data_IF_651200629178
#
_entry.id   IF_651200629178
#
_cell.length_a   1.000
_cell.length_b   1.000
_cell.length_c   1.000
_cell.angle_alpha   90.00
_cell.angle_beta   90.00
_cell.angle_gamma   90.00
#
_symmetry.space_group_name_H-M   'P 1'
#
loop_
_entity.id
_entity.type
_entity.pdbx_description
1 polymer ?
#
# COMPACT_ATOMS: atom_id res chain seq x y z
N UNK A 1 -43.15 49.46 -1.76
CA UNK A 1 -42.27 48.19 -1.11
C UNK A 1 -43.41 47.10 -1.43
N UNK A 2 -43.24 46.24 -1.84
CA UNK A 2 -42.77 44.74 -1.70
C UNK A 2 -41.64 44.30 -1.97
N UNK A 3 -41.06 43.41 -0.86
CA UNK A 3 -40.13 42.63 -0.27
C UNK A 3 -40.14 41.40 -1.16
N UNK A 4 -39.27 41.08 -1.83
CA UNK A 4 -37.82 39.69 -1.50
C UNK A 4 -38.35 38.43 -1.69
N UNK A 5 -37.54 37.81 -2.06
CA UNK A 5 -37.67 36.08 -2.16
C UNK A 5 -37.14 35.41 -4.09
N UNK A 6 -35.46 35.95 -3.71
CA UNK A 6 -34.75 35.19 -5.08
C UNK A 6 -34.32 34.03 -4.52
N UNK A 7 -35.04 32.55 -5.32
CA UNK A 7 -34.89 31.58 -4.70
C UNK A 7 -33.22 31.03 -4.85
N UNK A 8 -31.85 31.46 -4.20
CA UNK A 8 -30.94 30.74 -5.05
C UNK A 8 -30.73 29.71 -4.91
N UNK A 9 -30.92 28.09 -5.81
CA UNK A 9 -30.45 27.24 -6.04
C UNK A 9 -29.45 27.01 -6.03
N UNK A 10 -28.60 26.90 -4.64
CA UNK A 10 -27.33 26.81 -4.55
C UNK A 10 -26.80 25.11 -4.89
N UNK A 11 -26.31 24.75 -6.04
CA UNK A 11 -26.45 23.72 -6.85
C UNK A 11 -24.63 23.51 -6.24
N UNK A 12 -24.85 22.28 -4.87
CA UNK A 12 -23.96 21.88 -4.24
C UNK A 12 -23.11 20.95 -5.63
N UNK A 13 -21.54 21.58 -5.79
CA UNK A 13 -21.26 20.60 -6.96
C UNK A 13 -20.56 19.17 -5.87
N UNK A 14 -20.79 18.50 -6.10
CA UNK A 14 -20.45 17.01 -5.62
C UNK A 14 -18.88 16.39 -6.11
N UNK A 15 -18.21 17.54 -5.90
CA UNK A 15 -16.69 17.24 -6.55
C UNK A 15 -16.24 15.71 -5.74
N UNK A 16 -16.88 14.83 -6.82
CA UNK A 16 -16.18 13.34 -6.27
C UNK A 16 -14.45 13.54 -6.31
N UNK A 17 -13.93 13.62 -5.61
CA UNK A 17 -12.98 13.37 -5.18
C UNK A 17 -12.32 12.00 -5.23
N UNK A 18 -12.31 11.68 -6.19
CA UNK A 18 -12.08 9.72 -6.50
C UNK A 18 -10.21 9.99 -6.97
N UNK A 19 -9.48 10.12 -5.37
CA UNK A 19 -8.37 9.86 -5.88
C UNK A 19 -7.94 8.78 -6.15
N UNK A 20 -7.36 8.56 -7.26
CA UNK A 20 -6.90 7.74 -7.90
C UNK A 20 -6.02 6.42 -7.33
N UNK A 21 -6.74 4.80 -7.31
CA UNK A 21 -6.33 3.68 -6.71
C UNK A 21 -4.55 4.03 -6.73
N UNK A 22 -4.28 3.95 -5.79
CA UNK A 22 -2.21 3.72 -6.11
C UNK A 22 -1.78 2.77 -6.73
N UNK A 23 -1.86 2.67 -8.13
CA UNK A 23 -1.09 2.11 -9.40
C UNK A 23 -0.06 2.12 -9.50
N UNK A 24 1.04 1.59 -8.12
CA UNK A 24 2.31 1.35 -7.63
C UNK A 24 2.56 -0.12 -8.02
N UNK A 25 1.62 -0.97 -8.32
CA UNK A 25 2.08 -2.31 -8.34
C UNK A 25 2.91 -2.83 -10.20
N UNK A 26 2.83 -1.45 -10.97
CA UNK A 26 3.37 -1.23 -12.00
C UNK A 26 4.85 -0.65 -12.28
N UNK A 27 5.57 -0.51 -10.76
CA UNK A 27 6.83 -0.70 -10.41
C UNK A 27 7.52 -1.97 -9.94
N UNK A 28 6.37 -2.63 -9.63
CA UNK A 28 7.65 -3.53 -9.04
C UNK A 28 7.59 -5.08 -9.76
N UNK A 29 8.76 -5.15 -10.00
CA UNK A 29 9.09 -5.87 -11.08
C UNK A 29 8.55 -7.28 -10.94
N UNK A 30 7.63 -8.14 -11.43
CA UNK A 30 7.13 -9.43 -11.29
C UNK A 30 8.06 -10.51 -11.27
N UNK A 31 9.27 -10.64 -11.98
CA UNK A 31 10.15 -11.40 -11.62
C UNK A 31 10.87 -11.52 -10.41
N UNK A 32 11.87 -10.75 -9.98
CA UNK A 32 12.74 -10.48 -8.88
C UNK A 32 11.63 -9.49 -7.64
N UNK A 33 10.54 -9.22 -8.00
CA UNK A 33 9.70 -8.43 -7.01
C UNK A 33 10.47 -7.25 -6.41
N UNK A 34 11.84 -6.43 -7.00
CA UNK A 34 12.40 -5.39 -6.68
C UNK A 34 11.64 -4.48 -7.13
N UNK A 35 11.49 -3.41 -6.36
CA UNK A 35 10.83 -1.72 -7.15
C UNK A 35 11.82 -1.45 -8.33
N UNK A 36 11.56 -1.18 -9.61
CA UNK A 36 12.29 -0.83 -10.65
C UNK A 36 12.12 1.21 -10.08
N UNK A 37 13.37 1.69 -10.44
CA UNK A 37 13.53 2.93 -10.05
C UNK A 37 13.10 3.89 -11.28
N UNK A 38 13.38 3.36 -12.69
CA UNK A 38 12.75 3.58 -14.09
C UNK A 38 11.88 2.55 -14.45
N UNK A 39 10.25 2.73 -14.54
CA UNK A 39 9.34 1.69 -14.73
C UNK A 39 9.47 1.80 -16.73
N UNK A 40 9.59 3.02 -17.00
CA UNK A 40 9.92 3.35 -18.51
C UNK A 40 10.63 2.42 -19.22
N UNK A 41 11.93 2.10 -18.22
CA UNK A 41 13.14 1.01 -18.94
C UNK A 41 11.89 -0.34 -19.71
N UNK A 42 12.66 -0.94 -20.62
CA UNK A 42 12.22 -1.91 -21.21
C UNK A 42 12.49 -3.28 -20.11
N UNK A 43 13.25 -3.28 -19.55
CA UNK A 43 14.40 -4.54 -18.73
C UNK A 43 14.26 -4.09 -17.06
N UNK A 44 14.12 -4.80 -16.28
CA UNK A 44 14.19 -4.52 -14.85
C UNK A 44 15.46 -4.32 -14.74
N UNK A 45 16.22 -3.13 -13.75
CA UNK A 45 17.73 -2.93 -13.77
C UNK A 45 18.09 -3.90 -12.99
N UNK A 46 17.65 -4.23 -11.84
CA UNK A 46 17.95 -5.83 -10.91
C UNK A 46 18.25 -7.14 -10.79
N UNK A 47 17.18 -7.54 -12.47
CA UNK A 47 16.87 -8.73 -12.40
C UNK A 47 17.34 -8.86 -13.90
N UNK A 48 17.29 -8.06 -15.05
CA UNK A 48 16.90 -8.12 -16.33
C UNK A 48 16.44 -8.59 -16.96
N UNK A 49 14.86 -8.88 -16.15
CA UNK A 49 13.60 -9.49 -16.52
C UNK A 49 13.26 -8.13 -17.77
N UNK A 50 13.01 -8.61 -18.97
CA UNK A 50 12.16 -7.96 -19.95
C UNK A 50 11.00 -8.30 -20.26
N UNK A 51 9.40 -8.18 -19.86
CA UNK A 51 8.15 -8.75 -20.26
C UNK A 51 8.21 -8.80 -22.14
N UNK A 52 8.91 -7.48 -22.64
CA UNK A 52 8.55 -7.55 -24.14
C UNK A 52 9.35 -8.24 -24.46
N UNK A 53 10.75 -8.58 -24.09
CA UNK A 53 11.74 -9.16 -24.58
C UNK A 53 10.90 -11.27 -24.68
N UNK A 54 10.36 -11.30 -23.43
CA UNK A 54 9.79 -12.66 -23.55
C UNK A 54 8.81 -12.89 -24.01
N UNK A 55 7.75 -11.94 -24.39
CA UNK A 55 6.92 -12.11 -26.29
C UNK A 55 7.10 -12.27 -27.40
N UNK A 56 8.52 -11.47 -27.72
CA UNK A 56 8.80 -11.67 -28.98
C UNK A 56 9.78 -12.86 -29.25
N UNK A 57 10.24 -13.75 -28.03
CA UNK A 57 11.32 -14.97 -28.60
C UNK A 57 10.27 -16.26 -28.58
N UNK A 58 8.63 -15.77 -28.51
CA UNK A 58 7.27 -17.18 -27.77
C UNK A 58 7.05 -17.25 -29.19
N UNK A 59 7.03 -16.15 -30.54
CA UNK A 59 6.59 -16.34 -31.75
C UNK A 59 7.55 -17.76 -32.76
N UNK A 60 8.12 -18.88 -32.01
CA UNK A 60 8.29 -19.79 -32.77
C UNK A 60 8.71 -20.65 -32.38
N UNK A 61 8.05 -22.28 -32.60
CA UNK A 61 8.15 -23.28 -32.04
C UNK A 61 7.60 -23.93 -30.61
N UNK A 62 6.61 -24.43 -30.84
CA UNK A 62 6.33 -25.28 -29.40
C UNK A 62 6.89 -26.04 -28.98
N UNK A 63 6.96 -26.16 -27.18
CA UNK A 63 6.60 -26.91 -26.28
C UNK A 63 6.78 -26.49 -25.06
N UNK A 64 6.01 -26.04 -24.07
CA UNK A 64 6.34 -25.79 -22.55
C UNK A 64 7.01 -25.03 -21.99
N UNK A 65 6.25 -23.90 -22.43
CA UNK A 65 6.23 -22.34 -21.69
C UNK A 65 5.24 -22.09 -21.19
N UNK A 66 4.62 -21.69 -19.69
CA UNK A 66 4.56 -20.79 -19.19
C UNK A 66 4.07 -19.16 -19.11
N UNK A 67 3.06 -19.41 -20.61
CA UNK A 67 1.87 -18.06 -20.44
C UNK A 67 1.01 -17.91 -19.08
N UNK A 68 0.87 -17.18 -18.42
CA UNK A 68 0.69 -16.30 -17.63
C UNK A 68 -0.11 -17.42 -17.11
N UNK A 69 -1.09 -17.75 -15.49
CA UNK A 69 -1.80 -18.52 -15.14
C UNK A 69 -2.94 -17.45 -15.26
N UNK A 70 -3.92 -18.21 -15.82
CA UNK A 70 -4.84 -17.93 -15.92
C UNK A 70 -6.34 -18.71 -15.64
N UNK A 71 -7.13 -18.17 -15.08
CA UNK A 71 -8.63 -19.36 -14.90
C UNK A 71 -9.54 -19.81 -16.18
N UNK A 72 -10.32 -20.85 -16.11
CA UNK A 72 -10.88 -20.91 -17.18
C UNK A 72 -11.54 -19.62 -18.27
N UNK A 73 -11.54 -18.44 -17.46
CA UNK A 73 -12.66 -17.97 -18.11
C UNK A 73 -11.22 -16.26 -18.24
N UNK A 74 -9.99 -16.55 -18.30
CA UNK A 74 -8.74 -16.09 -19.07
C UNK A 74 -8.64 -14.90 -18.06
N UNK A 75 -8.80 -14.89 -16.57
CA UNK A 75 -8.47 -13.74 -15.48
C UNK A 75 -7.15 -14.02 -15.28
N UNK A 76 -5.85 -13.02 -14.92
CA UNK A 76 -4.78 -13.65 -14.24
C UNK A 76 -4.88 -13.88 -12.66
N UNK A 77 -4.60 -15.48 -12.91
CA UNK A 77 -4.11 -15.76 -11.63
C UNK A 77 -3.11 -15.36 -10.66
N UNK A 78 -2.76 -14.70 -9.82
CA UNK A 78 -1.95 -14.74 -8.95
C UNK A 78 -1.58 -15.88 -8.31
N UNK A 79 -1.14 -17.20 -8.92
CA UNK A 79 -0.78 -18.29 -7.99
C UNK A 79 0.74 -18.25 -7.95
N UNK A 80 1.16 -17.45 -8.23
CA UNK A 80 3.08 -17.31 -7.83
C UNK A 80 3.37 -17.26 -6.13
N UNK A 81 3.95 -17.74 -5.40
CA UNK A 81 3.89 -18.00 -4.39
C UNK A 81 4.52 -16.69 -4.20
N UNK A 82 4.62 -15.69 -3.00
CA UNK A 82 5.11 -14.60 -2.06
C UNK A 82 5.41 -14.80 -1.18
N UNK A 83 6.47 -13.66 -0.40
CA UNK A 83 6.84 -13.83 0.73
C UNK A 83 5.98 -12.63 1.88
N UNK A 84 6.79 -12.64 3.04
CA UNK A 84 5.77 -12.00 3.85
C UNK A 84 5.63 -10.25 3.29
N UNK A 85 6.47 -10.14 2.53
CA UNK A 85 6.65 -8.26 2.05
C UNK A 85 5.63 -8.45 0.72
N UNK A 86 5.42 -9.47 0.00
CA UNK A 86 4.60 -9.85 -1.02
C UNK A 86 5.32 -10.00 -2.57
N UNK A 87 6.86 -10.04 -1.91
CA UNK A 87 7.47 -10.53 -3.42
C UNK A 87 7.19 -11.79 -3.72
N UNK A 88 7.00 -12.23 -5.52
CA UNK A 88 7.08 -13.20 -5.88
C UNK A 88 8.50 -14.52 -5.64
N UNK A 89 8.02 -15.21 -5.32
CA UNK A 89 8.78 -16.66 -4.77
C UNK A 89 9.03 -17.40 -5.97
N UNK A 90 10.44 -17.92 -6.00
CA UNK A 90 10.20 -19.07 -7.36
C UNK A 90 9.22 -20.18 -7.37
N UNK A 91 8.70 -20.94 -8.06
CA UNK A 91 7.84 -21.69 -8.29
C UNK A 91 8.01 -23.25 -7.17
N UNK A 92 7.09 -23.59 -6.92
CA UNK A 92 7.43 -25.07 -5.49
C UNK A 92 7.67 -24.29 -4.76
N UNK A 93 8.09 -22.95 -4.34
CA UNK A 93 8.41 -22.11 -2.65
C UNK A 93 6.98 -22.10 -2.18
N UNK A 94 6.93 -22.36 -0.92
CA UNK A 94 5.48 -21.84 0.15
C UNK A 94 5.83 -20.54 0.49
N UNK A 95 4.35 -19.88 -0.43
CA UNK A 95 4.33 -18.34 -0.08
C UNK A 95 3.83 -18.54 1.32
N UNK A 96 3.54 -17.49 1.60
CA UNK A 96 2.68 -16.61 2.86
C UNK A 96 1.29 -16.20 2.04
N UNK A 97 0.31 -16.54 2.58
CA UNK A 97 -0.99 -16.43 1.66
C UNK A 97 -1.69 -15.22 1.88
N UNK A 98 -1.76 -14.33 1.52
CA UNK A 98 -2.75 -13.27 1.52
C UNK A 98 -3.98 -12.87 2.13
N UNK A 99 -3.87 -11.84 3.19
CA UNK A 99 -5.09 -11.68 3.59
C UNK A 99 -6.58 -11.97 2.92
N UNK A 100 -7.48 -12.18 3.54
CA UNK A 100 -8.79 -12.55 3.17
C UNK A 100 -9.28 -11.14 2.71
N UNK A 101 -9.87 -11.19 1.21
CA UNK A 101 -10.16 -9.58 0.69
C UNK A 101 -11.96 -9.54 1.25
N UNK A 102 -12.26 -8.23 1.52
CA UNK A 102 -13.66 -8.01 2.05
C UNK A 102 -14.03 -8.30 3.38
N UNK A 103 -13.35 -8.63 3.92
CA UNK A 103 -14.03 -8.79 5.31
C UNK A 103 -14.27 -7.98 6.14
N UNK A 104 -15.55 -7.64 6.47
CA UNK A 104 -15.77 -6.77 7.46
C UNK A 104 -15.31 -7.17 9.02
N UNK A 105 -14.66 -6.26 10.01
CA UNK A 105 -14.01 -6.09 10.92
C UNK A 105 -14.49 -4.88 11.28
N UNK A 106 -14.69 -5.18 13.10
CA UNK A 106 -14.85 -3.73 13.61
C UNK A 106 -13.59 -3.30 13.54
N UNK A 107 -13.89 -1.63 14.13
CA UNK A 107 -12.43 -0.74 14.03
C UNK A 107 -11.26 -1.21 14.98
N UNK A 108 -11.94 -1.83 16.50
CA UNK A 108 -11.09 -2.62 17.46
C UNK A 108 -10.07 -4.08 16.58
N UNK A 109 -10.83 -4.12 15.95
CA UNK A 109 -10.23 -5.98 15.71
C UNK A 109 -9.30 -5.80 14.53
N UNK A 110 -9.81 -4.44 13.41
CA UNK A 110 -8.99 -4.26 12.59
C UNK A 110 -7.56 -3.80 12.70
N UNK A 111 -7.58 -3.00 13.99
CA UNK A 111 -6.70 -2.33 14.45
C UNK A 111 -5.55 -3.05 15.31
N UNK A 112 -6.04 -4.06 16.02
CA UNK A 112 -5.29 -5.13 16.65
C UNK A 112 -4.74 -6.22 15.84
N UNK A 113 -5.33 -6.59 14.52
CA UNK A 113 -4.80 -7.79 13.62
C UNK A 113 -3.46 -6.77 12.68
N UNK A 114 -4.18 -5.32 12.43
CA UNK A 114 -2.85 -4.53 12.18
C UNK A 114 -1.76 -4.39 12.50
N UNK A 115 -1.60 -3.92 14.08
CA UNK A 115 -0.52 -4.20 14.62
C UNK A 115 0.37 -5.70 15.44
N UNK A 116 -0.26 -6.57 15.09
CA UNK A 116 -0.31 -7.50 15.39
C UNK A 116 0.73 -8.17 13.71
N UNK A 117 0.17 -8.08 12.75
CA UNK A 117 0.78 -8.00 11.45
C UNK A 117 2.21 -7.02 11.53
N UNK A 118 2.05 -5.84 11.91
CA UNK A 118 3.13 -5.24 11.67
C UNK A 118 4.38 -5.51 12.95
N UNK A 119 3.93 -6.08 14.09
CA UNK A 119 5.20 -6.37 14.89
C UNK A 119 5.79 -8.14 14.75
N UNK A 120 4.74 -8.74 13.61
CA UNK A 120 5.60 -9.75 12.76
C UNK A 120 6.39 -9.59 11.58
N UNK A 121 6.54 -8.24 11.40
CA UNK A 121 7.17 -7.79 10.23
C UNK A 121 6.46 -7.98 8.90
N UNK A 122 4.93 -8.16 8.83
CA UNK A 122 4.24 -8.37 8.33
C UNK A 122 3.16 -6.96 7.43
N UNK A 123 4.29 -6.02 6.92
CA UNK A 123 3.50 -4.84 6.81
C UNK A 123 2.61 -4.51 5.29
N UNK A 124 2.79 -5.29 4.46
CA UNK A 124 1.84 -5.49 3.39
C UNK A 124 0.76 -5.82 3.82
N UNK A 125 0.52 -7.33 4.30
CA UNK A 125 -0.80 -7.81 5.15
C UNK A 125 -1.43 -7.16 6.19
N UNK A 126 -0.47 -5.80 6.85
CA UNK A 126 -1.59 -4.78 7.37
C UNK A 126 -1.67 -3.64 6.86
N UNK A 127 -1.44 -3.44 5.58
CA UNK A 127 -2.03 -2.70 4.65
C UNK A 127 -3.03 -3.35 4.38
N UNK A 128 -3.35 -4.94 3.77
CA UNK A 128 -4.62 -5.33 3.03
C UNK A 128 -5.71 -5.40 4.39
N UNK A 129 -5.59 -5.08 5.59
CA UNK A 129 -6.37 -5.70 6.75
C UNK A 129 -7.35 -3.75 6.80
N UNK A 130 -5.89 -2.85 6.71
CA UNK A 130 -6.08 -1.62 6.86
C UNK A 130 -7.59 -0.73 5.72
N UNK A 131 -6.89 -1.47 4.87
CA UNK A 131 -7.86 -1.08 3.37
C UNK A 131 -8.85 -1.44 2.96
N UNK A 132 -9.06 -2.95 3.87
CA UNK A 132 -11.17 -3.01 3.65
C UNK A 132 -11.58 -2.46 4.62
N UNK A 133 -10.77 -1.99 5.79
CA UNK A 133 -11.28 -1.30 6.90
C UNK A 133 -11.68 0.36 5.76
N UNK A 134 -11.03 0.52 5.72
CA UNK A 134 -11.34 2.18 4.54
C UNK A 134 -11.96 1.88 3.90
N UNK A 135 -12.49 0.35 2.59
CA UNK A 135 -13.47 0.24 1.98
C UNK A 135 -14.71 0.15 2.46
N UNK A 136 -14.95 0.13 4.00
CA UNK A 136 -16.36 -0.32 4.53
C UNK A 136 -16.59 0.70 5.85
N UNK A 137 -15.64 1.87 5.55
CA UNK A 137 -15.61 2.88 7.09
C UNK A 137 -16.84 3.99 6.71
N UNK A 138 -17.42 4.63 7.31
CA UNK A 138 -18.23 5.63 7.46
C UNK A 138 -17.54 6.71 6.71
N UNK A 139 -17.92 7.73 5.79
CA UNK A 139 -17.36 8.45 4.91
C UNK A 139 -16.58 9.30 6.06
N UNK A 140 -16.70 10.17 6.80
CA UNK A 140 -16.10 10.70 7.80
C UNK A 140 -14.65 10.25 8.33
N UNK A 141 -14.70 9.01 8.53
CA UNK A 141 -13.47 8.23 8.94
C UNK A 141 -12.79 7.71 7.63
N UNK A 142 -13.35 7.39 6.26
CA UNK A 142 -12.34 6.75 5.56
C UNK A 142 -10.90 7.28 5.03
N UNK A 143 -10.66 8.95 5.25
CA UNK A 143 -9.28 9.57 4.93
C UNK A 143 -8.20 8.97 6.48
N UNK A 144 -8.74 8.65 7.52
CA UNK A 144 -7.69 8.37 8.37
C UNK A 144 -7.44 6.44 8.20
N UNK A 145 -8.39 5.74 7.63
CA UNK A 145 -7.98 4.25 7.46
C UNK A 145 -7.32 4.43 6.14
N UNK A 146 -8.00 5.02 5.12
CA UNK A 146 -6.56 5.47 3.77
C UNK A 146 -5.23 5.76 4.16
N UNK A 147 -5.41 6.67 4.93
CA UNK A 147 -3.57 7.33 5.80
C UNK A 147 -3.37 6.33 6.72
N UNK A 148 -3.85 5.25 7.46
CA UNK A 148 -3.20 4.38 7.95
C UNK A 148 -3.04 2.82 6.85
N UNK A 149 -3.48 2.72 6.15
CA UNK A 149 -3.03 1.66 5.28
C UNK A 149 -1.83 2.19 4.32
N UNK A 150 -1.79 3.52 4.13
CA UNK A 150 -0.57 3.77 3.36
C UNK A 150 0.79 3.92 4.02
N UNK A 151 0.65 4.02 5.54
CA UNK A 151 1.71 4.21 6.25
C UNK A 151 2.46 2.74 6.51
N UNK A 152 1.22 1.66 6.61
CA UNK A 152 1.89 0.26 6.30
C UNK A 152 2.29 -0.17 5.16
N UNK A 153 1.57 0.52 4.01
CA UNK A 153 2.17 0.34 2.41
C UNK A 153 3.81 0.78 1.84
N UNK A 154 3.66 2.47 3.27
CA UNK A 154 5.09 2.88 3.26
C UNK A 154 6.35 1.92 3.73
N UNK A 155 5.50 1.35 5.29
CA UNK A 155 6.93 0.56 5.31
C UNK A 155 7.41 -0.26 4.74
N UNK A 156 6.57 -1.22 3.95
CA UNK A 156 6.67 -2.29 2.90
C UNK A 156 7.56 -1.92 1.76
N UNK A 157 7.17 -0.33 1.31
CA UNK A 157 8.23 -0.01 0.41
C UNK A 157 9.66 -0.22 0.91
N UNK A 158 10.02 0.71 2.13
CA UNK A 158 11.01 0.76 2.65
C UNK A 158 11.98 -0.72 3.23
N UNK A 159 11.00 -1.32 3.41
CA UNK A 159 11.47 -2.64 3.44
C UNK A 159 12.08 -3.36 2.49
N UNK A 160 11.30 -3.34 1.49
CA UNK A 160 11.84 -3.81 -0.23
C UNK A 160 12.87 -2.84 -0.81
N UNK A 161 14.06 -1.61 -0.12
CA UNK A 161 14.51 -0.85 -0.52
C UNK A 161 14.02 0.02 -1.48
N UNK A 162 12.81 0.30 -1.64
CA UNK A 162 12.22 1.57 -2.26
C UNK A 162 12.52 2.71 -1.90
N UNK A 163 13.33 3.45 -1.01
CA UNK A 163 13.62 4.31 0.41
C UNK A 163 13.03 5.70 -0.41
N UNK A 164 12.96 6.27 -1.37
CA UNK A 164 11.66 7.46 -2.22
C UNK A 164 10.82 7.30 -1.99
N UNK A 165 9.92 5.96 -2.62
CA UNK A 165 8.67 5.60 -2.38
C UNK A 165 8.38 5.22 -1.04
N UNK A 166 8.71 5.20 -0.20
CA UNK A 166 8.60 4.44 0.88
C UNK A 166 8.14 5.38 1.70
N UNK A 167 9.35 6.72 2.18
CA UNK A 167 9.36 8.18 2.74
C UNK A 167 7.66 8.84 1.79
N UNK A 168 7.75 8.59 0.91
CA UNK A 168 6.60 9.63 0.44
C UNK A 168 5.20 9.03 0.70
N UNK A 169 4.87 7.47 0.67
CA UNK A 169 3.86 6.94 1.39
C UNK A 169 3.61 7.45 2.64
N UNK A 170 4.89 7.73 3.72
CA UNK A 170 4.68 7.34 5.17
C UNK A 170 4.16 9.21 5.12
N UNK A 171 4.99 9.84 4.97
CA UNK A 171 4.59 11.49 4.51
C UNK A 171 2.73 11.80 3.97
N UNK A 172 2.43 10.70 3.06
CA UNK A 172 1.05 11.24 2.86
C UNK A 172 0.47 10.44 3.84
N UNK A 173 0.62 9.32 4.41
CA UNK A 173 -0.06 8.98 5.13
C UNK A 173 -0.41 9.55 6.62
N UNK A 174 0.68 10.23 6.95
CA UNK A 174 0.47 11.36 8.06
C UNK A 174 -0.21 12.87 7.41
N UNK A 175 0.11 12.90 6.19
CA UNK A 175 -0.82 14.34 6.31
C UNK A 175 -2.39 13.82 6.18
N UNK A 176 -2.97 12.34 6.02
CA UNK A 176 -4.03 11.53 5.66
C UNK A 176 -4.46 11.54 7.24
N UNK A 177 -3.70 11.52 8.26
CA UNK A 177 -4.34 11.20 9.82
C UNK A 177 -4.43 12.49 10.55
N UNK A 178 -3.26 13.42 9.94
CA UNK A 178 -2.99 14.84 10.75
C UNK A 178 -4.88 15.35 11.17
N UNK A 179 -5.77 15.54 10.35
CA UNK A 179 -7.11 15.79 10.70
C UNK A 179 -7.86 15.51 11.69
N UNK A 180 -7.41 14.01 12.53
CA UNK A 180 -7.74 13.60 13.19
C UNK A 180 -7.36 13.42 14.63
N UNK A 181 -5.88 14.61 14.86
CA UNK A 181 -5.13 14.04 15.93
C UNK A 181 -6.08 14.46 17.03
N UNK A 182 -6.87 15.46 17.56
CA UNK A 182 -7.50 15.60 17.95
C UNK A 182 -8.94 15.47 18.50
N UNK A 183 -9.29 14.48 18.10
CA UNK A 183 -10.37 13.17 18.23
C UNK A 183 -9.92 11.83 18.47
N UNK A 184 -8.68 11.46 18.23
CA UNK A 184 -8.30 10.00 18.38
C UNK A 184 -9.25 9.30 17.95
N UNK A 185 -9.70 8.77 16.73
CA UNK A 185 -11.27 7.84 16.70
C UNK A 185 -10.58 6.41 17.40
N UNK A 186 -10.93 5.44 17.84
CA UNK A 186 -10.85 3.87 18.07
C UNK A 186 -9.58 4.19 19.35
N UNK A 187 -9.09 5.04 19.64
CA UNK A 187 -8.01 5.09 20.18
C UNK A 187 -6.33 5.24 19.36
N UNK A 188 -7.10 5.34 17.85
CA UNK A 188 -5.54 5.55 17.04
C UNK A 188 -4.90 6.55 17.62
N UNK A 189 -3.38 6.49 18.12
CA UNK A 189 -2.26 7.46 18.19
C UNK A 189 -1.95 8.08 17.27
N UNK A 190 -2.60 8.62 16.66
CA UNK A 190 -2.56 10.33 15.35
C UNK A 190 -1.14 10.74 15.81
N UNK A 191 -0.65 11.95 16.55
CA UNK A 191 0.30 12.47 17.22
C UNK A 191 1.33 11.40 16.71
N UNK A 192 1.46 10.67 17.66
CA UNK A 192 2.50 9.50 17.79
C UNK A 192 2.93 8.99 15.99
N UNK A 193 2.14 8.68 15.65
CA UNK A 193 2.12 7.98 14.03
C UNK A 193 2.49 9.36 12.92
N UNK A 194 2.19 10.39 13.37
CA UNK A 194 2.04 10.97 12.34
C UNK A 194 3.94 11.66 12.81
N UNK A 195 4.20 11.63 13.72
CA UNK A 195 5.86 12.48 14.33
C UNK A 195 6.30 11.17 13.71
N UNK A 196 6.15 9.71 14.20
CA UNK A 196 6.41 8.70 13.56
C UNK A 196 7.28 8.27 12.10
N UNK A 197 6.32 8.70 11.34
CA UNK A 197 5.95 8.61 10.00
C UNK A 197 7.20 9.59 9.27
N UNK A 198 6.61 11.21 9.76
CA UNK A 198 8.15 12.39 9.48
C UNK A 198 9.45 11.56 9.94
N UNK A 199 9.66 11.06 11.02
CA UNK A 199 11.31 11.10 11.78
C UNK A 199 11.44 9.96 10.36
N UNK A 200 10.83 8.63 10.21
CA UNK A 200 11.16 7.67 9.69
C UNK A 200 11.66 8.09 7.72
N UNK A 201 10.74 8.89 7.64
CA UNK A 201 10.73 9.69 6.00
C UNK A 201 12.20 10.07 5.89
N UNK A 202 12.35 10.72 6.72
CA UNK A 202 14.00 11.46 6.70
C UNK A 202 15.06 10.49 7.13
N UNK A 203 14.65 9.93 7.67
CA UNK A 203 15.58 8.46 7.74
C UNK A 203 15.92 7.71 6.78
N UNK A 204 14.76 7.56 6.21
CA UNK A 204 14.48 6.50 4.87
C UNK A 204 15.98 7.33 4.02
N UNK A 205 16.39 8.97 3.74
CA UNK A 205 17.17 9.16 2.46
C UNK A 205 18.24 8.55 2.70
N UNK A 206 19.10 7.66 1.94
CA UNK A 206 20.36 7.05 1.85
C UNK A 206 21.38 7.93 2.03
N UNK A 207 21.21 9.44 1.76
CA UNK A 207 22.13 10.51 1.85
C UNK A 207 22.64 10.69 3.30
N UNK A 208 21.44 10.46 3.99
CA UNK A 208 21.52 10.61 5.59
C UNK A 208 22.39 9.98 6.20
N UNK A 209 23.80 10.30 7.27
CA UNK A 209 24.59 9.88 7.49
C UNK A 209 24.53 8.97 8.51
N UNK A 210 23.30 8.90 8.89
CA UNK A 210 22.36 7.86 10.48
C UNK A 210 21.77 7.25 9.33
N UNK A 211 21.47 6.84 8.42
CA UNK A 211 20.97 5.94 7.50
C UNK A 211 21.22 4.11 8.30
N UNK A 212 20.39 3.50 8.48
CA UNK A 212 21.00 2.10 9.34
C UNK A 212 20.20 1.11 8.67
N UNK A 213 19.97 1.12 7.61
CA UNK A 213 20.03 0.23 6.53
C UNK A 213 19.48 -1.12 5.83
N UNK A 214 18.24 -0.97 7.61
CA UNK A 214 17.24 -1.71 7.75
C UNK A 214 15.69 -1.34 7.74
N UNK A 215 14.50 -2.19 8.12
CA UNK A 215 13.08 -1.67 7.69
C UNK A 215 13.48 -1.28 9.26
N UNK A 216 12.16 0.50 9.05
CA UNK A 216 12.13 0.90 10.50
C UNK A 216 11.70 0.06 11.53
N UNK A 217 11.24 0.44 12.63
CA UNK A 217 10.69 -0.30 13.90
C UNK A 217 9.51 0.24 13.25
N UNK A 218 8.34 -1.17 13.63
CA UNK A 218 7.01 -0.90 13.90
C UNK A 218 6.27 0.41 14.32
N UNK A 219 5.42 1.01 13.98
CA UNK A 219 4.66 2.17 14.88
C UNK A 219 3.91 1.13 15.77
N UNK A 220 3.33 2.01 16.59
CA UNK A 220 2.44 1.53 17.50
C UNK A 220 0.72 2.87 16.75
N UNK A 221 0.04 1.48 16.59
CA UNK A 221 -1.46 2.05 16.06
C UNK A 221 -2.23 2.88 17.17
N UNK A 222 -1.91 2.26 18.29
CA UNK A 222 -2.73 2.84 19.34
C UNK A 222 -1.89 3.17 20.45
N UNK A 223 -2.44 4.12 21.54
CA UNK A 223 -1.94 4.79 22.40
C UNK A 223 -1.83 3.68 23.85
N UNK A 224 -0.43 3.24 24.16
CA UNK A 224 -0.01 2.72 25.68
C UNK A 224 -1.44 3.39 26.51
N UNK A 225 -2.53 3.05 26.66
CA UNK A 225 -3.39 3.67 27.96
C UNK A 225 -2.30 3.54 28.93
#
# INVERSE_FOLDING_TARGET
MRSEGEERHVQESHEQQGGEPACFLNQVCEECGRVREDASRPDCEHCGHDPRATAAASAGTGSGSRRRDRDPEGKARNARPRDGLGRPLPYGEQGVPRQPEGVVRTPDRTLDEAQQLLDDGMPFHAHEVLEDAWKSAPEAEAPLWKGLAQLAVGITHLARGNTKGGARLLLRGAEGIEPYRSSSPHGIDVACLADWARTTADGADETNPQHTGGPPAAPRLRGQG
#
